data_IF_030389938129
#
_entry.id   IF_030389938129
#
_cell.length_a   1.000
_cell.length_b   1.000
_cell.length_c   1.000
_cell.angle_alpha   90.00
_cell.angle_beta   90.00
_cell.angle_gamma   90.00
#
_symmetry.space_group_name_H-M   'P 1'
#
loop_
_entity.id
_entity.type
_entity.pdbx_description
1 polymer ?
#
# COMPACT_ATOMS: atom_id res chain seq x y z
N UNK A 1 -18.74 -8.03 -2.88
CA UNK A 1 -18.17 -6.92 -2.19
C UNK A 1 -16.70 -7.16 -1.38
N UNK A 2 -16.14 -6.50 -1.94
CA UNK A 2 -14.25 -6.91 -1.42
C UNK A 2 -14.76 -6.44 0.19
N UNK A 3 -14.19 -7.40 1.13
CA UNK A 3 -14.76 -7.40 2.23
C UNK A 3 -13.63 -6.39 2.76
N UNK A 4 -13.71 -5.26 3.80
CA UNK A 4 -12.73 -4.65 4.77
C UNK A 4 -11.15 -5.21 5.04
N UNK A 5 -11.44 -6.64 5.58
CA UNK A 5 -10.28 -7.27 5.75
C UNK A 5 -9.50 -7.84 4.72
N UNK A 6 -10.04 -8.10 3.53
CA UNK A 6 -9.60 -8.22 2.10
C UNK A 6 -8.48 -6.87 1.62
N UNK A 7 -9.26 -6.02 2.29
CA UNK A 7 -7.95 -4.47 1.88
C UNK A 7 -6.80 -5.20 2.95
N UNK A 8 -7.62 -4.81 4.03
CA UNK A 8 -6.23 -4.61 4.90
C UNK A 8 -5.02 -5.73 5.14
N UNK A 9 -5.15 -6.95 4.77
CA UNK A 9 -4.28 -7.84 4.55
C UNK A 9 -3.04 -7.59 2.90
N UNK A 10 -4.16 -7.03 2.06
CA UNK A 10 -3.27 -6.63 0.36
C UNK A 10 -2.48 -5.52 1.39
N UNK A 11 -2.66 -4.95 2.43
CA UNK A 11 -1.66 -3.52 2.18
C UNK A 11 -0.94 -3.92 3.66
N UNK A 12 -1.02 -4.92 4.47
CA UNK A 12 -0.08 -5.55 5.32
C UNK A 12 0.87 -6.58 4.79
N UNK A 13 0.34 -6.99 3.63
CA UNK A 13 1.44 -7.82 2.79
C UNK A 13 2.35 -6.67 1.96
N UNK A 14 1.81 -6.04 1.15
CA UNK A 14 2.51 -4.60 0.44
C UNK A 14 3.43 -4.15 1.77
N UNK A 15 2.72 -3.80 2.67
CA UNK A 15 3.82 -2.88 3.51
C UNK A 15 5.35 -3.56 4.06
N UNK A 16 4.97 -5.02 4.20
CA UNK A 16 6.10 -5.74 4.75
C UNK A 16 7.01 -6.64 3.91
N UNK A 17 6.64 -6.35 2.75
CA UNK A 17 7.26 -7.04 1.43
C UNK A 17 8.12 -6.14 0.95
N UNK A 18 7.74 -4.15 1.23
CA UNK A 18 8.59 -3.14 1.01
C UNK A 18 9.03 -2.48 2.43
N UNK A 19 9.07 -3.27 3.34
CA UNK A 19 9.85 -2.25 4.77
C UNK A 19 8.91 -1.23 4.66
N UNK A 20 7.88 -0.82 4.87
CA UNK A 20 6.90 0.38 4.71
C UNK A 20 6.06 -0.03 5.87
N UNK A 21 5.64 1.19 6.52
CA UNK A 21 4.47 0.62 7.87
C UNK A 21 3.18 0.45 7.15
N UNK A 22 2.22 -0.09 7.86
CA UNK A 22 0.74 -0.27 7.35
C UNK A 22 0.28 1.13 7.52
N UNK A 23 0.49 1.93 7.95
CA UNK A 23 -0.15 2.99 8.09
C UNK A 23 0.31 4.05 6.53
N UNK A 24 1.53 3.97 6.50
CA UNK A 24 2.31 4.72 5.00
C UNK A 24 1.37 3.64 3.70
N UNK A 25 1.68 2.26 3.65
CA UNK A 25 0.82 1.67 2.76
C UNK A 25 -0.43 1.75 2.84
N UNK A 26 -0.79 2.15 3.96
CA UNK A 26 -3.01 2.52 3.60
C UNK A 26 -2.99 3.93 3.32
N UNK A 27 -2.15 4.71 3.26
CA UNK A 27 -2.04 6.35 2.97
C UNK A 27 -1.78 6.09 1.50
N UNK A 28 -0.96 5.22 1.07
CA UNK A 28 -0.91 5.03 -0.43
C UNK A 28 -2.26 4.13 -1.29
N UNK A 29 -2.47 3.00 -0.77
CA UNK A 29 -3.56 2.66 -1.31
C UNK A 29 -5.26 3.74 -1.56
N UNK A 30 -4.80 4.44 -0.19
CA UNK A 30 -6.23 5.46 -0.12
C UNK A 30 -6.06 6.77 -1.28
N UNK A 31 -4.60 6.96 -1.26
CA UNK A 31 -4.53 8.20 -2.94
C UNK A 31 -4.38 7.16 -4.05
N UNK A 32 -4.09 6.13 -4.13
CA UNK A 32 -3.95 5.07 -4.71
C UNK A 32 -5.48 4.85 -5.61
N UNK A 33 -6.43 4.97 -4.57
CA UNK A 33 -7.79 4.39 -4.85
C UNK A 33 -7.91 2.85 -5.26
N UNK A 34 -6.75 2.19 -4.12
CA UNK A 34 -6.88 0.90 -3.93
C UNK A 34 -6.11 0.46 -5.53
N UNK A 35 -5.94 1.20 -6.53
CA UNK A 35 -5.02 0.48 -7.88
C UNK A 35 -3.64 0.07 -7.35
N UNK A 36 -3.07 -1.76 -8.06
CA UNK A 36 -1.75 -1.87 -7.05
C UNK A 36 -0.98 -1.14 -8.30
N UNK A 37 -1.31 -1.34 -9.34
CA UNK A 37 -0.16 -0.20 -10.18
C UNK A 37 0.30 0.74 -9.96
N UNK A 38 -1.06 1.82 -8.84
CA UNK A 38 -0.55 3.01 -8.56
C UNK A 38 -0.06 3.33 -7.59
N UNK A 39 -0.64 1.86 -6.80
CA UNK A 39 0.58 2.03 -5.24
C UNK A 39 1.54 1.71 -5.53
N UNK A 40 2.27 1.22 -6.36
CA UNK A 40 3.48 0.37 -6.72
C UNK A 40 4.20 1.65 -7.09
N UNK A 41 3.38 2.83 -7.84
CA UNK A 41 4.60 3.53 -8.87
C UNK A 41 4.36 4.94 -7.18
N UNK A 42 3.49 4.95 -6.91
CA UNK A 42 3.75 5.95 -4.99
C UNK A 42 4.72 5.16 -4.23
N UNK A 43 4.54 4.08 -4.06
CA UNK A 43 5.35 3.71 -3.00
C UNK A 43 7.05 3.27 -3.51
N UNK A 44 6.87 3.27 -4.78
CA UNK A 44 8.69 3.25 -5.06
C UNK A 44 9.16 4.45 -5.35
N UNK A 45 8.28 5.93 -5.34
CA UNK A 45 8.48 6.89 -4.81
C UNK A 45 8.63 7.15 -3.65
N UNK A 46 7.83 6.75 -2.45
CA UNK A 46 7.78 7.24 -0.97
C UNK A 46 9.32 6.43 -0.85
N UNK A 47 9.30 5.13 -1.02
CA UNK A 47 10.22 3.56 -0.54
C UNK A 47 11.46 4.49 -0.66
N UNK A 48 11.33 5.05 -1.86
CA UNK A 48 13.37 5.87 -2.32
C UNK A 48 13.30 6.55 -1.23
N UNK A 49 13.00 6.90 -0.47
CA UNK A 49 13.65 8.44 0.56
C UNK A 49 13.72 7.99 2.15
N UNK A 50 13.90 6.71 2.20
CA UNK A 50 14.29 6.37 3.58
C UNK A 50 15.82 5.44 3.53
#
# INVERSE_FOLDING_TARGET
MPTQEAKAHHVGEWASLRNTSPEIAEAIFEVAGYDEKMAEKIGKKVAMKC
#
